data_IF_514609565937
#
_entry.id   IF_514609565937
#
_cell.length_a   1.000
_cell.length_b   1.000
_cell.length_c   1.000
_cell.angle_alpha   90.00
_cell.angle_beta   90.00
_cell.angle_gamma   90.00
#
_symmetry.space_group_name_H-M   'P 1'
#
loop_
_entity.id
_entity.type
_entity.pdbx_description
1 polymer ?
#
# COMPACT_ATOMS: atom_id res chain seq x y z
N UNK A 1 1.10 15.51 2.07
CA UNK A 1 1.56 13.88 3.18
C UNK A 1 2.68 14.06 3.27
N UNK A 2 2.49 12.74 1.85
CA UNK A 2 3.52 11.79 1.57
C UNK A 2 4.80 12.48 1.06
N UNK A 3 5.09 13.57 1.16
CA UNK A 3 6.39 14.58 1.24
C UNK A 3 6.88 14.76 2.90
N UNK A 4 6.25 15.31 3.32
CA UNK A 4 6.42 15.06 5.09
C UNK A 4 6.62 13.96 5.64
N UNK A 5 6.18 12.71 5.68
CA UNK A 5 5.64 11.53 5.52
C UNK A 5 7.60 10.76 5.65
N UNK A 6 7.95 11.15 4.35
CA UNK A 6 9.34 10.85 3.73
C UNK A 6 10.41 11.16 4.37
N UNK A 7 10.32 12.50 5.18
CA UNK A 7 11.83 13.01 5.81
C UNK A 7 12.39 12.09 7.04
N UNK A 8 11.66 11.26 7.57
CA UNK A 8 11.57 10.20 8.50
C UNK A 8 12.47 9.12 7.93
N UNK A 9 12.51 9.14 6.52
CA UNK A 9 12.85 7.64 5.71
C UNK A 9 13.85 7.92 4.80
N UNK A 10 14.21 9.75 4.14
CA UNK A 10 15.34 9.45 3.77
C UNK A 10 16.12 11.02 4.03
N UNK A 11 17.27 10.59 4.50
CA UNK A 11 18.14 12.15 4.44
C UNK A 11 18.46 12.80 3.21
N UNK A 12 18.53 12.31 2.34
CA UNK A 12 18.58 12.87 1.18
C UNK A 12 17.49 13.59 0.10
N UNK A 13 16.92 15.02 0.33
CA UNK A 13 16.20 15.44 -0.85
C UNK A 13 15.81 15.07 -2.10
N UNK A 14 16.51 14.62 -2.94
CA UNK A 14 16.78 13.90 -3.97
C UNK A 14 15.89 12.30 -4.02
N UNK A 15 16.42 11.74 -2.84
CA UNK A 15 15.27 10.40 -2.28
C UNK A 15 13.91 10.66 -1.85
N UNK A 16 14.01 11.85 -1.48
CA UNK A 16 12.74 12.21 -1.42
C UNK A 16 11.31 12.80 -2.69
N UNK A 17 12.23 13.33 -3.28
CA UNK A 17 11.73 13.80 -4.87
C UNK A 17 11.10 12.60 -5.53
N UNK A 18 12.05 11.91 -5.78
CA UNK A 18 11.96 10.32 -6.33
C UNK A 18 10.88 9.33 -6.47
N UNK A 19 10.57 9.31 -4.60
CA UNK A 19 9.50 9.06 -4.10
C UNK A 19 9.00 9.56 -3.92
N UNK A 20 8.01 10.44 -4.14
CA UNK A 20 6.99 11.17 -4.58
C UNK A 20 6.89 11.18 -6.05
N UNK A 21 7.58 11.00 -7.10
CA UNK A 21 7.31 10.91 -8.55
C UNK A 21 6.66 9.41 -8.93
N UNK A 22 7.43 8.85 -7.91
CA UNK A 22 7.18 7.42 -7.95
C UNK A 22 5.89 7.53 -7.57
N UNK A 23 5.34 7.23 -5.93
CA UNK A 23 4.41 7.53 -5.15
C UNK A 23 2.85 8.33 -6.65
N UNK A 24 3.35 8.94 -7.29
CA UNK A 24 2.12 9.53 -8.21
C UNK A 24 2.15 8.92 -9.43
N UNK A 25 3.01 8.31 -9.76
CA UNK A 25 3.29 7.24 -11.23
C UNK A 25 2.50 5.78 -11.24
N UNK A 26 1.93 5.73 -9.31
CA UNK A 26 1.75 4.11 -9.28
C UNK A 26 0.58 3.85 -10.04
N UNK A 27 0.05 2.84 -10.66
CA UNK A 27 -1.07 2.35 -11.24
C UNK A 27 -2.29 2.19 -10.61
N UNK A 28 -1.82 1.91 -9.27
CA UNK A 28 -3.00 1.85 -8.35
C UNK A 28 -3.27 3.14 -7.80
N UNK A 29 -2.46 4.41 -7.62
CA UNK A 29 -2.76 5.92 -6.96
C UNK A 29 -4.02 6.20 -8.43
N UNK A 30 -2.85 5.95 -9.28
CA UNK A 30 -3.65 6.74 -10.56
C UNK A 30 -5.16 6.20 -10.75
N UNK A 31 -5.46 5.19 -10.89
CA UNK A 31 -6.60 4.39 -11.05
C UNK A 31 -7.81 4.91 -10.17
N UNK A 32 -7.14 4.81 -8.54
CA UNK A 32 -7.98 5.32 -8.00
C UNK A 32 -8.37 6.98 -7.71
N UNK A 33 -7.59 7.87 -8.58
CA UNK A 33 -7.91 9.25 -8.62
C UNK A 33 -8.97 9.37 -9.53
N UNK A 34 -8.66 8.39 -10.52
CA UNK A 34 -9.17 8.89 -12.20
C UNK A 34 -10.49 8.38 -11.50
N UNK A 35 -10.94 7.01 -11.50
CA UNK A 35 -12.50 6.72 -10.62
C UNK A 35 -13.28 7.17 -9.54
N UNK A 36 -12.44 8.26 -8.58
CA UNK A 36 -13.02 8.59 -7.62
C UNK A 36 -13.37 7.84 -6.55
N UNK A 37 -13.03 7.08 -6.52
CA UNK A 37 -12.53 5.61 -5.70
C UNK A 37 -12.53 5.81 -3.96
N UNK A 38 -13.32 5.56 -3.11
CA UNK A 38 -13.23 5.55 -1.96
C UNK A 38 -11.43 5.19 -1.47
N UNK A 39 -10.60 4.32 -1.82
CA UNK A 39 -9.40 4.29 -2.03
C UNK A 39 -8.84 5.38 -1.70
N UNK A 40 -8.81 6.54 -2.78
CA UNK A 40 -8.47 7.91 -2.26
C UNK A 40 -8.15 8.33 -1.39
N UNK A 41 -9.59 8.18 -0.72
CA UNK A 41 -9.55 8.88 0.87
C UNK A 41 -9.32 8.08 1.85
N UNK A 42 -8.90 6.50 1.54
CA UNK A 42 -8.15 5.85 2.57
C UNK A 42 -6.60 6.09 2.34
N UNK A 43 -6.12 6.61 1.46
CA UNK A 43 -4.59 6.69 1.11
C UNK A 43 -4.65 7.94 1.98
N UNK A 44 -5.12 8.77 1.39
CA UNK A 44 -4.97 10.43 2.28
C UNK A 44 -5.26 10.02 3.67
N UNK A 45 -6.81 9.77 4.45
CA UNK A 45 -6.33 9.84 5.86
C UNK A 45 -5.65 8.61 6.73
N UNK A 46 -4.90 7.80 5.79
CA UNK A 46 -3.99 7.17 6.59
C UNK A 46 -2.62 7.56 6.57
N UNK A 47 -2.41 8.46 5.27
CA UNK A 47 -0.93 9.29 5.24
C UNK A 47 -1.23 10.25 6.30
N UNK A 48 -2.64 10.61 6.69
CA UNK A 48 -2.80 11.72 7.68
C UNK A 48 -2.35 11.08 9.26
N UNK A 49 -2.81 10.20 9.37
CA UNK A 49 -2.58 9.57 10.74
C UNK A 49 -1.18 9.85 10.91
N UNK A 50 -0.22 8.75 9.60
CA UNK A 50 0.80 8.65 10.24
C UNK A 50 1.84 9.86 9.91
N UNK A 51 1.28 10.66 9.91
CA UNK A 51 1.86 12.16 9.53
C UNK A 51 2.22 12.70 10.69
N UNK A 52 0.55 12.62 11.63
CA UNK A 52 0.57 13.12 12.65
C UNK A 52 1.47 12.48 13.44
N UNK A 53 1.05 10.96 13.73
CA UNK A 53 1.87 10.42 14.52
C UNK A 53 3.51 10.59 14.87
N UNK A 54 3.98 10.76 13.37
CA UNK A 54 5.45 11.31 13.07
C UNK A 54 6.30 12.54 13.65
N UNK A 55 4.80 13.31 13.62
CA UNK A 55 5.37 15.15 14.22
C UNK A 55 4.99 15.08 15.88
N UNK A 56 3.89 14.28 16.30
CA UNK A 56 3.72 14.54 17.96
C UNK A 56 4.21 13.13 18.52
N UNK A 57 4.98 12.00 17.76
CA UNK A 57 5.43 10.90 18.76
C UNK A 57 3.70 10.30 19.80
N UNK A 58 2.88 10.82 19.39
CA UNK A 58 1.34 10.26 20.00
C UNK A 58 0.47 9.99 19.10
N UNK A 59 -0.22 9.06 18.76
CA UNK A 59 -1.32 8.52 18.65
C UNK A 59 -2.54 9.33 18.47
N UNK A 60 -3.18 9.58 17.32
CA UNK A 60 -4.03 10.62 17.32
C UNK A 60 -5.74 9.27 17.44
N UNK A 61 -6.25 9.46 18.60
CA UNK A 61 -7.48 8.45 19.38
C UNK A 61 -8.79 9.19 18.11
N UNK A 62 -8.58 10.89 18.60
CA UNK A 62 -9.53 11.54 17.58
C UNK A 62 -10.12 10.94 16.05
N UNK A 63 -8.73 10.86 15.86
CA UNK A 63 -8.62 10.73 14.50
C UNK A 63 -9.19 9.24 13.72
N UNK A 64 -9.04 8.01 14.92
CA UNK A 64 -9.27 7.02 14.86
C UNK A 64 -10.71 6.85 14.97
N UNK A 65 -11.01 7.63 16.01
CA UNK A 65 -12.79 7.46 15.47
C UNK A 65 -13.14 8.23 14.71
N UNK A 66 -12.54 9.17 14.20
CA UNK A 66 -13.69 9.48 12.80
C UNK A 66 -13.27 8.86 11.78
N UNK A 67 -12.01 7.84 11.59
CA UNK A 67 -12.50 6.68 10.14
C UNK A 67 -13.21 5.78 10.39
N UNK A 68 -13.75 5.12 11.58
CA UNK A 68 -14.79 4.28 11.88
C UNK A 68 -16.12 5.04 10.78
N UNK A 69 -15.96 6.28 10.79
CA UNK A 69 -17.60 6.49 10.08
C UNK A 69 -16.98 6.68 8.64
N UNK A 70 -16.23 6.69 8.09
CA UNK A 70 -15.32 6.97 6.64
C UNK A 70 -15.81 5.75 5.78
N UNK A 71 -14.78 4.92 6.01
CA UNK A 71 -14.67 3.39 5.27
C UNK A 71 -14.72 2.58 5.75
N UNK A 72 -15.28 1.28 5.58
CA UNK A 72 -15.31 0.08 6.39
C UNK A 72 -13.53 -0.53 5.83
N UNK A 73 -12.56 -0.25 5.16
CA UNK A 73 -11.73 -0.36 4.92
C UNK A 73 -10.50 -0.02 5.99
N UNK A 74 -10.91 0.70 7.18
CA UNK A 74 -10.35 1.21 8.71
C UNK A 74 -9.89 0.00 9.32
N UNK A 75 -11.43 -1.00 9.03
CA UNK A 75 -10.83 -1.80 9.53
C UNK A 75 -9.37 -3.15 9.57
N UNK A 76 -8.81 -2.83 8.87
CA UNK A 76 -7.50 -3.42 8.25
C UNK A 76 -6.47 -2.49 9.14
N UNK A 77 -6.79 -0.96 8.91
CA UNK A 77 -5.98 -0.32 9.68
C UNK A 77 -5.99 -0.53 11.21
N UNK A 78 -7.22 -0.70 11.82
CA UNK A 78 -6.94 -1.03 13.34
C UNK A 78 -6.30 -2.35 13.75
N UNK A 79 -6.84 -3.22 13.03
CA UNK A 79 -5.89 -4.79 12.91
C UNK A 79 -4.74 -4.77 13.37
N UNK A 80 -4.50 -3.93 11.96
CA UNK A 80 -2.80 -3.15 11.69
C UNK A 80 -2.01 -2.36 13.36
N UNK A 81 -2.65 -1.83 13.55
CA UNK A 81 -2.45 -0.68 14.95
C UNK A 81 -2.61 -1.95 15.95
N UNK A 82 -3.59 -2.61 16.11
CA UNK A 82 -3.39 -4.09 16.94
C UNK A 82 -2.42 -4.78 17.18
N UNK A 83 -1.89 -5.06 16.26
CA UNK A 83 -0.50 -6.14 16.16
C UNK A 83 0.56 -5.16 16.40
N UNK A 84 0.66 -3.54 16.59
CA UNK A 84 2.20 -2.65 16.24
C UNK A 84 2.27 -2.59 17.48
N UNK A 85 1.08 -2.35 18.23
CA UNK A 85 0.87 -1.54 20.20
C UNK A 85 1.05 -3.22 20.33
N UNK A 86 0.66 -4.56 19.85
CA UNK A 86 1.05 -5.84 20.74
C UNK A 86 2.55 -5.85 20.94
N UNK A 87 3.27 -5.83 19.96
CA UNK A 87 4.93 -6.08 19.86
C UNK A 87 5.11 -4.57 21.02
N UNK A 88 4.78 -3.33 20.65
CA UNK A 88 5.84 -2.22 21.27
C UNK A 88 5.04 -2.23 23.04
N UNK A 89 4.21 -3.01 23.51
CA UNK A 89 3.25 -2.98 24.47
C UNK A 89 2.70 -2.02 25.00
N UNK A 90 2.38 -0.86 24.15
CA UNK A 90 1.03 0.10 24.02
C UNK A 90 -0.04 -0.50 24.45
N UNK A 91 -0.26 -0.93 25.93
CA UNK A 91 -1.99 -1.54 26.03
C UNK A 91 -3.09 -0.63 25.78
N UNK A 92 -2.99 0.95 25.96
CA UNK A 92 -4.16 1.89 25.84
C UNK A 92 -4.51 1.62 24.01
N UNK A 93 -3.04 1.78 23.24
CA UNK A 93 -3.75 1.29 21.69
C UNK A 93 -4.35 -0.26 21.56
N UNK A 94 -3.48 -0.88 21.99
CA UNK A 94 -3.74 -2.13 21.90
C UNK A 94 -5.41 -2.48 22.38
N UNK A 95 -5.77 -1.92 23.46
CA UNK A 95 -7.22 -2.19 23.51
C UNK A 95 -8.19 -1.33 22.59
N UNK A 96 -7.84 0.04 22.49
CA UNK A 96 -8.72 1.28 21.52
C UNK A 96 -8.64 -0.01 20.02
N UNK A 97 -7.56 -0.05 19.80
CA UNK A 97 -7.71 -0.39 18.17
C UNK A 97 -8.39 -2.35 18.11
N UNK A 98 -8.31 -2.86 19.13
CA UNK A 98 -9.14 -4.17 19.21
C UNK A 98 -10.86 -3.83 19.54
N UNK A 99 -11.30 -2.73 20.27
CA UNK A 99 -12.50 -2.46 20.55
C UNK A 99 -12.90 -1.82 19.35
N UNK A 100 -12.10 -0.59 18.36
CA UNK A 100 -12.78 0.04 17.26
C UNK A 100 -12.60 -1.24 15.89
N UNK A 101 -11.77 -2.17 15.59
CA UNK A 101 -11.89 -3.38 15.15
C UNK A 101 -13.00 -4.08 15.17
N UNK A 102 -13.15 -4.49 16.27
CA UNK A 102 -15.00 -5.15 16.37
C UNK A 102 -15.93 -4.42 15.95
N UNK A 103 -16.31 -3.18 16.80
CA UNK A 103 -16.98 -2.15 16.19
C UNK A 103 -17.41 -2.41 15.01
N UNK A 104 -15.84 -1.50 14.06
CA UNK A 104 -15.80 -1.57 12.63
C UNK A 104 -16.38 -3.10 11.65
N UNK A 105 -16.48 -4.06 12.30
CA UNK A 105 -16.98 -5.60 11.88
C UNK A 105 -17.90 -5.46 12.10
N UNK A 106 -18.95 -5.58 13.50
CA UNK A 106 -19.71 -4.79 14.04
C UNK A 106 -21.25 -4.39 12.86
N UNK A 107 -20.31 -2.95 12.64
CA UNK A 107 -21.18 -2.00 11.71
C UNK A 107 -21.62 -2.49 10.05
N UNK A 108 -19.90 -2.56 9.36
CA UNK A 108 -20.01 -2.65 8.34
C UNK A 108 -19.85 -4.45 8.01
N UNK A 109 -19.37 -5.18 8.62
CA UNK A 109 -18.84 -6.40 8.07
C UNK A 109 -17.95 -6.38 7.12
N UNK A 110 -17.28 -7.89 6.79
CA UNK A 110 -16.61 -8.05 5.46
C UNK A 110 -17.78 -8.88 4.68
N UNK A 111 -17.99 -8.06 2.88
CA UNK A 111 -19.22 -8.50 2.13
C UNK A 111 -18.02 -9.86 2.34
N UNK A 112 -19.12 -10.71 2.05
CA UNK A 112 -18.44 -12.20 1.70
C UNK A 112 -19.59 -12.86 0.79
N UNK A 113 -18.94 -12.11 -0.44
CA UNK A 113 -20.25 -12.70 -2.05
C UNK A 113 -19.20 -13.67 -2.61
N UNK A 114 -19.96 -14.56 -2.99
CA UNK A 114 -19.47 -15.66 -4.21
C UNK A 114 -19.43 -17.06 -3.13
N UNK A 115 -19.37 -17.96 -4.21
CA UNK A 115 -18.91 -19.59 -3.79
C UNK A 115 -17.37 -19.91 -3.61
N UNK A 116 -17.29 -19.97 -2.85
CA UNK A 116 -15.54 -20.64 -2.11
C UNK A 116 -14.94 -21.28 -2.95
N UNK A 117 -14.06 -19.97 -3.99
CA UNK A 117 -13.14 -20.58 -5.03
C UNK A 117 -12.26 -20.17 -4.92
N UNK A 118 -10.71 -20.78 -4.56
CA UNK A 118 -9.36 -20.14 -4.50
C UNK A 118 -9.10 -19.08 -5.24
N UNK A 119 -9.20 -17.98 -5.09
CA UNK A 119 -8.90 -16.47 -5.96
C UNK A 119 -7.14 -16.00 -5.65
N UNK A 120 -6.23 -16.82 -5.18
CA UNK A 120 -5.30 -16.76 -4.79
C UNK A 120 -4.32 -15.78 -5.82
N UNK A 121 -4.32 -16.73 -7.24
CA UNK A 121 -3.63 -16.27 -8.25
C UNK A 121 -3.97 -14.94 -8.96
N UNK A 122 -5.39 -14.82 -8.20
CA UNK A 122 -6.00 -13.23 -9.08
C UNK A 122 -5.65 -12.46 -7.91
N UNK A 123 -5.63 -12.36 -6.89
CA UNK A 123 -5.35 -11.79 -5.83
C UNK A 123 -3.97 -11.07 -6.09
N UNK A 124 -2.73 -12.10 -6.44
CA UNK A 124 -1.38 -11.66 -6.69
C UNK A 124 -1.56 -10.58 -8.30
N UNK A 125 -2.27 -10.97 -9.20
CA UNK A 125 -2.17 -10.66 -10.39
C UNK A 125 -2.67 -9.30 -10.19
N UNK A 126 -3.68 -8.78 -9.24
CA UNK A 126 -4.35 -7.73 -9.23
C UNK A 126 -3.27 -6.61 -8.24
N UNK A 127 -2.20 -7.09 -7.30
CA UNK A 127 -1.81 -6.62 -6.61
C UNK A 127 -0.32 -6.19 -7.71
N UNK A 128 0.08 -6.88 -8.17
CA UNK A 128 1.32 -6.77 -9.52
C UNK A 128 0.15 -5.64 -10.64
N UNK A 129 -1.02 -5.38 -11.09
CA UNK A 129 -1.64 -4.27 -11.45
C UNK A 129 -1.64 -3.13 -10.98
N UNK A 130 -1.43 -2.68 -9.05
CA UNK A 130 -1.50 -2.11 -8.43
C UNK A 130 0.24 -1.47 -8.13
N UNK A 131 0.98 -2.21 -8.74
CA UNK A 131 2.46 -1.51 -8.37
C UNK A 131 3.55 -1.99 -9.75
N UNK A 132 2.99 -2.23 -10.21
CA UNK A 132 3.68 -3.08 -11.49
C UNK A 132 4.42 -4.30 -11.21
N UNK A 133 4.36 -5.69 -11.75
CA UNK A 133 5.01 -6.79 -11.59
C UNK A 133 6.11 -6.86 -10.70
N UNK A 134 7.06 -6.30 -11.43
CA UNK A 134 8.43 -6.19 -11.06
C UNK A 134 8.80 -5.12 -9.62
N UNK A 135 7.91 -4.50 -9.24
CA UNK A 135 7.65 -3.60 -8.26
C UNK A 135 6.73 -4.04 -6.82
N UNK A 136 6.10 -5.34 -7.67
CA UNK A 136 4.91 -6.22 -6.40
C UNK A 136 6.37 -7.05 -6.04
N UNK A 137 7.28 -7.52 -7.07
CA UNK A 137 8.05 -8.54 -6.64
C UNK A 137 9.23 -7.64 -5.42
N UNK A 138 9.49 -6.76 -5.80
CA UNK A 138 10.44 -5.61 -4.77
C UNK A 138 9.54 -5.60 -3.33
N UNK A 139 8.76 -5.25 -3.65
CA UNK A 139 7.44 -5.02 -2.19
C UNK A 139 7.67 -6.20 -1.18
N UNK A 140 7.61 -7.83 -1.91
CA UNK A 140 7.14 -8.59 -0.97
C UNK A 140 8.67 -9.28 -0.64
N UNK A 141 10.12 -8.60 -1.66
CA UNK A 141 11.36 -8.61 -0.57
C UNK A 141 11.45 -7.75 0.21
N UNK A 142 11.03 -6.24 0.53
CA UNK A 142 11.39 -5.61 1.28
C UNK A 142 10.53 -5.66 2.64
N UNK A 143 9.10 -5.94 2.13
CA UNK A 143 8.49 -6.73 3.54
C UNK A 143 9.36 -8.02 4.14
N UNK A 144 9.93 -8.59 3.76
CA UNK A 144 10.54 -9.74 4.29
C UNK A 144 11.28 -9.69 5.09
N UNK A 145 12.18 -8.83 4.21
CA UNK A 145 13.49 -8.19 4.55
C UNK A 145 13.67 -7.36 5.94
N UNK A 146 12.47 -6.61 5.86
CA UNK A 146 12.49 -5.64 7.13
C UNK A 146 11.73 -6.54 8.49
N UNK A 147 10.65 -7.51 8.03
CA UNK A 147 10.58 -8.17 8.68
C UNK A 147 11.72 -9.05 9.64
N UNK A 148 12.84 -9.73 8.75
CA UNK A 148 14.22 -10.11 9.74
C UNK A 148 14.73 -9.24 10.18
N UNK A 149 15.33 -7.78 9.66
CA UNK A 149 16.24 -7.14 10.16
C UNK A 149 15.69 -6.25 11.24
N UNK A 150 14.26 -6.64 11.91
CA UNK A 150 13.73 -6.41 12.80
C UNK A 150 13.43 -4.42 12.96
N UNK A 151 13.21 -4.06 11.53
CA UNK A 151 12.98 -2.42 11.33
C UNK A 151 11.97 -2.35 11.11
N UNK A 152 10.64 -3.14 11.71
CA UNK A 152 9.34 -2.94 11.66
C UNK A 152 8.63 -1.36 12.19
N UNK A 153 8.67 -0.83 11.28
CA UNK A 153 7.97 0.72 11.38
C UNK A 153 6.23 0.17 11.63
N UNK A 154 5.62 1.31 11.67
CA UNK A 154 4.00 1.01 11.83
C UNK A 154 3.75 1.09 10.46
N UNK A 155 4.23 1.76 9.66
CA UNK A 155 4.03 1.24 7.67
C UNK A 155 3.98 0.10 7.36
N UNK A 156 5.31 -0.92 7.92
CA UNK A 156 5.35 -2.20 7.85
C UNK A 156 4.09 -2.89 8.31
N UNK A 157 3.77 -2.72 9.65
CA UNK A 157 2.62 -3.81 10.30
C UNK A 157 1.12 -3.28 9.05
N UNK A 158 0.99 -1.85 9.05
CA UNK A 158 -0.16 -1.90 8.13
C UNK A 158 0.00 -2.30 7.02
N UNK A 159 0.74 -2.21 6.05
CA UNK A 159 1.17 -3.35 4.64
C UNK A 159 1.13 -4.51 4.74
N UNK A 160 2.01 -4.94 5.85
CA UNK A 160 1.87 -6.75 6.38
C UNK A 160 0.51 -7.06 6.39
N UNK A 161 -0.11 -6.64 7.69
CA UNK A 161 -1.55 -6.65 7.71
C UNK A 161 -2.44 -6.98 6.59
N UNK A 162 -2.42 -5.73 6.13
CA UNK A 162 -3.93 -5.66 4.48
C UNK A 162 -2.66 -6.80 3.93
N UNK A 163 -1.53 -6.86 3.53
CA UNK A 163 -1.62 -8.20 2.34
C UNK A 163 -1.85 -9.26 3.22
N UNK A 164 -1.30 -10.02 4.38
CA UNK A 164 -1.99 -11.10 4.95
C UNK A 164 -3.61 -11.30 4.89
N UNK A 165 -3.63 -10.80 5.63
CA UNK A 165 -5.47 -10.91 4.91
C UNK A 165 -6.06 -10.67 3.69
N UNK A 166 -5.85 -10.03 3.08
CA UNK A 166 -5.88 -10.37 1.40
C UNK A 166 -5.81 -11.60 1.21
N UNK A 167 -4.38 -12.14 0.97
CA UNK A 167 -4.15 -13.73 0.86
C UNK A 167 -5.36 -14.55 1.53
N UNK A 168 -5.34 -14.59 2.94
CA UNK A 168 -6.18 -15.45 3.68
C UNK A 168 -7.81 -14.79 3.36
N UNK A 169 -8.19 -13.96 2.84
CA UNK A 169 -9.55 -13.74 2.07
C UNK A 169 -9.39 -14.41 0.87
N UNK A 170 -8.76 -14.35 0.19
CA UNK A 170 -8.37 -15.01 -1.32
C UNK A 170 -8.58 -16.43 -1.55
N UNK A 171 -8.54 -17.31 -0.45
CA UNK A 171 -8.99 -18.70 -0.23
C UNK A 171 -10.47 -18.82 -0.34
N UNK A 172 -10.80 -18.11 0.04
CA UNK A 172 -12.42 -18.43 0.29
C UNK A 172 -13.11 -17.40 -0.68
N UNK A 173 -12.54 -16.14 -0.72
CA UNK A 173 -13.66 -14.85 -1.31
C UNK A 173 -12.44 -13.94 -2.30
N UNK A 174 -13.79 -13.45 -3.66
CA UNK A 174 -12.64 -12.51 -4.39
C UNK A 174 -12.17 -11.52 -3.41
N UNK A 175 -11.07 -10.92 -3.30
CA UNK A 175 -11.02 -9.95 -2.71
C UNK A 175 -10.92 -8.40 -3.40
N UNK A 176 -11.75 -7.77 -2.51
CA UNK A 176 -11.91 -6.16 -3.47
C UNK A 176 -10.53 -5.53 -3.05
N UNK A 177 -9.82 -5.28 -4.08
CA UNK A 177 -8.47 -4.20 -4.05
C UNK A 177 -8.51 -2.75 -3.56
N UNK A 178 -9.72 -2.34 -3.50
CA UNK A 178 -10.27 -0.73 -3.51
C UNK A 178 -9.58 -1.06 -1.50
N UNK A 179 -10.29 -1.84 -0.76
CA UNK A 179 -10.00 -2.09 0.32
C UNK A 179 -8.38 -2.29 1.16
N UNK A 180 -7.83 -3.15 0.49
CA UNK A 180 -6.31 -3.88 0.96
C UNK A 180 -5.37 -2.59 0.06
N UNK A 181 -5.50 -2.36 -1.43
CA UNK A 181 -4.58 -1.97 -2.14
C UNK A 181 -4.38 -0.41 -1.67
N UNK A 182 -5.10 0.23 -0.95
CA UNK A 182 -4.54 1.75 -0.20
C UNK A 182 -3.15 1.56 1.00
N UNK A 183 -3.31 0.43 1.82
CA UNK A 183 -2.87 -0.32 2.97
C UNK A 183 -1.31 -0.41 2.40
N UNK A 184 -1.48 -1.42 1.31
CA UNK A 184 0.03 -1.46 0.50
C UNK A 184 0.72 -0.36 -0.18
N UNK A 185 0.19 0.62 -0.93
CA UNK A 185 0.74 1.52 -1.52
C UNK A 185 1.40 2.45 -0.59
N UNK A 186 0.81 2.64 0.56
CA UNK A 186 1.30 3.06 1.55
C UNK A 186 2.74 2.88 2.00
N UNK A 187 3.31 1.77 1.42
CA UNK A 187 4.56 0.69 2.23
C UNK A 187 5.60 1.31 1.23
N UNK A 188 5.80 2.15 -0.08
CA UNK A 188 6.11 2.91 -1.25
C UNK A 188 7.40 3.29 0.27
N UNK A 189 7.60 4.39 0.77
CA UNK A 189 8.46 4.99 1.36
C UNK A 189 9.57 3.87 2.23
N UNK A 190 9.18 2.71 2.99
CA UNK A 190 10.00 1.84 3.52
C UNK A 190 10.92 0.85 2.32
N UNK A 191 10.07 0.46 1.24
CA UNK A 191 10.64 0.08 0.02
C UNK A 191 11.81 0.59 -0.58
N UNK A 192 11.10 2.11 -0.86
CA UNK A 192 12.75 2.99 -1.48
C UNK A 192 14.32 3.25 -0.63
N UNK A 193 13.51 3.20 0.87
CA UNK A 193 14.60 3.45 1.89
C UNK A 193 15.55 2.65 2.16
N UNK A 194 15.22 0.80 1.44
CA UNK A 194 15.75 -0.73 1.83
C UNK A 194 16.14 -0.75 0.11
N UNK A 195 16.07 -0.14 -1.16
CA UNK A 195 16.85 0.27 -2.01
C UNK A 195 17.77 1.24 -2.22
N UNK A 196 17.77 2.77 -1.60
CA UNK A 196 18.94 3.36 -2.30
C UNK A 196 19.89 3.06 -0.65
N UNK A 197 19.61 2.60 0.41
CA UNK A 197 20.28 1.71 1.45
C UNK A 197 21.42 0.73 0.66
N UNK A 198 20.37 -0.52 -0.08
CA UNK A 198 21.05 -1.19 -0.93
C UNK A 198 22.34 -0.96 -2.13
N UNK A 199 21.81 0.63 -2.68
CA UNK A 199 22.06 0.74 -3.58
C UNK A 199 23.61 1.74 -3.44
N UNK A 200 23.68 2.12 -2.45
CA UNK A 200 24.85 2.80 -1.36
C UNK A 200 26.14 1.95 -0.90
N UNK A 201 25.30 1.13 -0.44
CA UNK A 201 26.27 -0.08 0.15
C UNK A 201 27.29 -1.29 -0.42
N UNK A 202 26.75 -0.84 -2.05
CA UNK A 202 27.06 -1.83 -2.84
C UNK A 202 28.14 -1.27 -3.62
N UNK A 203 29.30 -2.29 -4.35
CA UNK A 203 30.07 -1.86 -5.00
C UNK A 203 29.74 -1.31 -5.83
N UNK A 204 30.85 -0.60 -6.68
CA UNK A 204 30.50 0.14 -7.97
C UNK A 204 30.30 -0.70 -9.21
N UNK A 205 30.37 -1.85 -9.23
CA UNK A 205 30.50 -3.39 -10.70
C UNK A 205 28.87 -3.21 -9.95
N UNK A 206 28.48 -3.67 -8.71
CA UNK A 206 26.83 -4.16 -8.80
C UNK A 206 26.38 -3.46 -8.69
N UNK A 207 26.23 -1.85 -8.99
CA UNK A 207 25.52 -0.68 -8.97
C UNK A 207 24.66 -0.79 -10.46
N UNK A 208 25.25 -0.71 -11.62
CA UNK A 208 24.74 -1.23 -13.20
C UNK A 208 23.88 -1.84 -13.06
N UNK A 209 23.37 -3.26 -12.34
CA UNK A 209 22.34 -4.03 -12.67
C UNK A 209 21.26 -3.87 -11.91
N UNK A 210 21.94 -2.82 -10.34
CA UNK A 210 21.07 -2.26 -9.66
C UNK A 210 20.09 -0.93 -10.26
N UNK A 211 21.08 -0.12 -11.21
CA UNK A 211 19.94 0.90 -11.97
C UNK A 211 19.28 0.44 -13.26
N UNK A 212 20.22 -0.72 -13.88
CA UNK A 212 19.12 -1.29 -15.30
C UNK A 212 17.63 -1.71 -14.38
N UNK A 213 17.85 -2.72 -13.35
CA UNK A 213 16.32 -2.59 -13.00
C UNK A 213 15.57 -1.87 -12.45
N UNK A 214 16.60 -0.89 -11.79
CA UNK A 214 15.49 0.84 -11.16
C UNK A 214 14.90 1.11 -12.45
N UNK A 215 15.56 1.21 -13.72
CA UNK A 215 15.16 2.26 -14.98
C UNK A 215 14.18 1.30 -15.63
N UNK A 216 14.40 -0.26 -15.79
CA UNK A 216 13.36 -0.76 -16.22
C UNK A 216 11.64 -0.34 -15.30
N UNK A 217 11.94 -0.92 -13.84
CA UNK A 217 10.78 -0.65 -13.27
C UNK A 217 10.24 0.49 -13.59
N UNK A 218 11.08 1.87 -13.67
CA UNK A 218 10.18 3.26 -13.94
C UNK A 218 9.85 3.66 -15.13
N UNK A 219 10.60 2.73 -16.20
CA UNK A 219 9.74 2.53 -17.29
C UNK A 219 8.66 1.70 -17.89
N UNK A 220 8.16 0.73 -16.99
CA UNK A 220 7.30 0.01 -17.05
C UNK A 220 5.81 0.71 -15.87
N UNK A 221 6.45 1.41 -15.35
CA UNK A 221 5.48 2.68 -14.48
C UNK A 221 5.37 3.57 -15.80
N UNK A 222 5.81 3.86 -16.11
CA UNK A 222 5.67 4.82 -16.99
C UNK A 222 4.94 4.33 -18.09
N UNK A 223 5.14 3.36 -18.98
CA UNK A 223 4.22 2.44 -20.26
C UNK A 223 2.60 2.44 -19.11
N UNK A 224 2.57 1.54 -18.03
CA UNK A 224 1.05 1.70 -17.10
C UNK A 224 0.59 2.89 -17.40
N UNK A 225 1.21 4.17 -17.05
CA UNK A 225 0.67 5.42 -17.02
C UNK A 225 -0.14 5.73 -18.14
N UNK A 226 0.89 5.59 -19.40
CA UNK A 226 0.57 5.83 -21.33
C UNK A 226 -0.61 4.93 -21.48
N UNK A 227 -0.92 4.43 -21.03
CA UNK A 227 -1.55 2.89 -21.10
C UNK A 227 -2.57 3.12 -20.68
N UNK A 228 -2.95 3.89 -19.33
CA UNK A 228 -3.81 4.06 -18.83
C UNK A 228 -4.58 5.50 -19.41
N UNK A 229 -4.01 6.46 -19.62
CA UNK A 229 -4.47 7.49 -20.41
C UNK A 229 -4.88 7.35 -21.91
N UNK A 230 -4.16 6.58 -22.58
CA UNK A 230 -4.52 6.28 -23.72
C UNK A 230 -5.85 4.73 -23.97
N UNK A 231 -6.10 4.41 -22.95
CA UNK A 231 -7.10 3.69 -22.96
C UNK A 231 -8.29 3.51 -23.55
N UNK A 232 -9.04 4.88 -23.51
CA UNK A 232 -10.09 5.38 -23.91
C UNK A 232 -10.26 5.67 -25.69
N UNK A 233 -8.85 6.02 -26.20
CA UNK A 233 -9.02 6.56 -27.30
C UNK A 233 -8.24 5.07 -28.10
N UNK A 234 -7.64 3.89 -27.65
CA UNK A 234 -7.67 2.72 -27.57
C UNK A 234 -8.89 2.00 -27.34
N UNK A 235 -10.06 1.93 -27.22
CA UNK A 235 -11.09 1.19 -27.24
C UNK A 235 -11.87 2.09 -28.30
N UNK A 236 -11.91 3.22 -29.01
CA UNK A 236 -12.62 3.14 -30.16
C UNK A 236 -11.79 3.05 -31.56
N UNK A 237 -10.58 2.71 -31.50
CA UNK A 237 -9.55 2.14 -32.81
C UNK A 237 -9.28 1.09 -32.98
N UNK A 238 -9.84 0.24 -31.64
CA UNK A 238 -9.81 -1.67 -31.77
C UNK A 238 -11.02 -2.20 -31.70
N UNK A 239 -12.08 -1.19 -31.81
CA UNK A 239 -13.47 -1.38 -31.65
C UNK A 239 -13.71 -2.24 -30.35
N UNK A 240 -15.04 -2.24 -29.72
CA UNK A 240 -15.73 -2.45 -28.06
C UNK A 240 -15.54 -4.08 -28.30
N UNK A 241 -14.75 -5.07 -27.77
CA UNK A 241 -14.92 -6.06 -27.57
C UNK A 241 -16.11 -6.70 -27.17
N UNK A 242 -16.92 -6.15 -26.41
CA UNK A 242 -18.55 -6.69 -25.87
C UNK A 242 -19.41 -6.46 -26.94
N UNK A 243 -18.87 -6.09 -28.02
CA UNK A 243 -20.27 -6.27 -29.26
C UNK A 243 -20.56 -7.58 -29.87
N UNK A 244 -20.24 -8.72 -29.32
CA UNK A 244 -20.54 -9.89 -30.08
C UNK A 244 -21.43 -10.67 -28.84
#
# INVERSE_FOLDING_TARGET
LMYKLTENYFRYEKDRFIAICIFMILPGVISASLLVNSAIMVIFFTLLYLYMYQKNAKHSYLLLVFFLFVDNSFAILYLALFFYSFKNQDKKLMYFSMIFFILSMYIYGFSTDGKPRGFLVDTFAIYATVFSPLLFIYFIYSLYRAGIKDERTITWYISMTAMVLSIVFSFRQRVFIEDFGPYVVISLPFMLKTFFHSYRVRLKEFRQTHNIIAVLIVSMLVINVFLTFINKPLYLVLGNPTKH
#
